data_IF_256566590953
#
_entry.id   IF_256566590953
#
_cell.length_a   1.000
_cell.length_b   1.000
_cell.length_c   1.000
_cell.angle_alpha   90.00
_cell.angle_beta   90.00
_cell.angle_gamma   90.00
#
_symmetry.space_group_name_H-M   'P 1'
#
loop_
_entity.id
_entity.type
_entity.pdbx_description
1 polymer ?
#
# COMPACT_ATOMS: atom_id res chain seq x y z
N UNK A 1 -44.04 15.31 12.07
CA UNK A 1 -44.27 16.93 10.69
C UNK A 1 -42.89 17.06 10.45
N UNK A 2 -42.74 16.98 8.59
CA UNK A 2 -40.98 16.87 7.92
C UNK A 2 -40.62 18.16 8.48
N UNK A 3 -39.17 17.64 8.95
CA UNK A 3 -38.20 18.67 8.12
C UNK A 3 -37.31 18.39 6.83
N UNK A 4 -37.47 18.73 5.94
CA UNK A 4 -36.82 18.63 4.30
C UNK A 4 -35.64 18.90 5.10
N UNK A 5 -34.35 18.23 4.82
CA UNK A 5 -32.81 18.52 4.67
C UNK A 5 -32.79 18.42 3.52
N UNK A 6 -33.01 19.91 2.81
CA UNK A 6 -32.20 20.31 1.28
C UNK A 6 -30.63 19.62 1.50
N UNK A 7 -30.39 19.42 0.23
CA UNK A 7 -29.35 18.67 -0.27
C UNK A 7 -28.51 20.00 -1.02
N UNK A 8 -27.86 20.94 -0.18
CA UNK A 8 -26.78 21.69 -0.48
C UNK A 8 -25.25 22.30 0.17
N UNK A 9 -24.26 22.11 -0.20
CA UNK A 9 -23.24 22.99 -0.36
C UNK A 9 -22.49 21.76 0.66
N UNK A 10 -22.18 20.32 0.03
CA UNK A 10 -20.60 20.45 0.32
C UNK A 10 -19.69 21.00 -1.21
N UNK A 11 -19.35 22.07 -0.51
CA UNK A 11 -17.88 22.85 -1.35
C UNK A 11 -16.60 23.11 -0.59
N UNK A 12 -16.27 22.33 0.15
CA UNK A 12 -14.83 22.67 0.42
C UNK A 12 -13.81 21.72 0.42
N UNK A 13 -14.36 20.41 0.04
CA UNK A 13 -13.60 19.70 -0.27
C UNK A 13 -13.27 18.96 -1.75
N UNK A 14 -13.44 19.90 -2.38
CA UNK A 14 -13.50 19.92 -3.91
C UNK A 14 -12.50 20.17 -4.57
N UNK A 15 -11.15 20.43 -4.16
CA UNK A 15 -9.80 21.22 -4.31
C UNK A 15 -8.35 20.23 -4.64
N UNK A 16 -8.73 19.15 -4.43
CA UNK A 16 -7.37 18.00 -4.13
C UNK A 16 -7.96 17.14 -5.25
N UNK A 17 -9.16 16.76 -5.87
CA UNK A 17 -9.54 15.54 -6.81
C UNK A 17 -10.06 15.92 -7.51
N UNK A 18 -9.58 16.42 -9.24
CA UNK A 18 -10.36 16.04 -10.25
C UNK A 18 -9.17 15.13 -11.16
N UNK A 19 -10.02 14.15 -11.78
CA UNK A 19 -9.25 13.36 -12.46
C UNK A 19 -9.50 14.23 -14.19
N UNK A 20 -8.47 14.52 -13.77
CA UNK A 20 -7.41 15.06 -14.87
C UNK A 20 -7.65 13.36 -15.64
N UNK A 21 -8.43 13.93 -16.80
CA UNK A 21 -8.30 13.04 -18.30
C UNK A 21 -7.13 13.38 -19.15
N UNK A 22 -5.87 13.40 -18.89
CA UNK A 22 -4.64 13.49 -19.54
C UNK A 22 -5.07 11.99 -20.29
N UNK A 23 -4.34 11.90 -21.57
CA UNK A 23 -4.24 11.29 -22.78
C UNK A 23 -2.90 11.07 -22.50
N UNK A 24 -2.36 9.60 -21.82
CA UNK A 24 -1.34 8.92 -21.67
C UNK A 24 -0.66 8.69 -22.83
N UNK A 25 -0.18 9.85 -23.76
CA UNK A 25 0.93 10.02 -24.56
C UNK A 25 1.41 10.87 -24.10
N UNK A 26 2.24 11.15 -23.12
CA UNK A 26 3.96 11.03 -23.27
C UNK A 26 4.96 10.57 -21.96
N UNK A 27 6.08 10.78 -22.32
CA UNK A 27 7.50 11.08 -21.70
C UNK A 27 7.98 9.48 -21.03
N UNK A 28 8.57 8.56 -21.73
CA UNK A 28 9.69 7.81 -21.63
C UNK A 28 10.51 9.25 -21.92
N UNK A 29 11.17 9.53 -20.60
CA UNK A 29 12.75 10.72 -20.90
C UNK A 29 13.50 10.44 -22.11
N UNK A 30 13.61 10.84 -23.26
CA UNK A 30 14.88 10.50 -24.31
C UNK A 30 15.59 11.75 -24.02
N UNK A 31 17.16 11.54 -24.28
CA UNK A 31 18.28 12.27 -23.65
C UNK A 31 17.50 14.06 -24.12
N UNK A 32 18.32 14.80 -24.04
CA UNK A 32 17.67 15.97 -24.48
C UNK A 32 18.74 16.45 -25.86
N UNK A 33 18.60 16.25 -27.10
CA UNK A 33 18.86 16.42 -28.06
C UNK A 33 17.99 16.12 -29.61
N UNK A 34 17.07 15.31 -29.56
CA UNK A 34 15.69 14.87 -30.69
C UNK A 34 15.18 15.53 -30.97
N UNK A 35 14.61 17.21 -31.27
CA UNK A 35 13.35 17.47 -32.00
C UNK A 35 12.55 16.42 -32.93
N UNK A 36 11.51 16.28 -32.23
CA UNK A 36 10.96 14.93 -33.30
C UNK A 36 9.60 16.36 -33.93
N UNK A 37 9.87 16.59 -34.77
CA UNK A 37 8.97 17.61 -35.48
C UNK A 37 7.67 16.98 -36.58
N UNK A 38 6.66 16.50 -36.50
CA UNK A 38 5.62 16.28 -37.20
C UNK A 38 5.25 16.98 -37.81
N UNK A 39 5.77 17.15 -39.07
CA UNK A 39 5.33 18.56 -39.73
C UNK A 39 4.19 17.74 -40.99
N UNK A 40 3.06 18.23 -41.13
CA UNK A 40 2.46 17.32 -42.13
C UNK A 40 2.52 18.69 -43.56
N UNK A 41 3.58 18.34 -44.10
CA UNK A 41 3.72 19.17 -45.81
C UNK A 41 4.59 17.87 -46.34
N UNK A 42 4.43 17.34 -47.68
CA UNK A 42 4.86 16.29 -48.19
C UNK A 42 6.31 17.43 -49.10
N UNK A 43 6.86 17.58 -48.17
CA UNK A 43 8.62 18.46 -48.86
C UNK A 43 9.46 16.73 -49.32
N UNK A 44 9.81 17.32 -50.49
CA UNK A 44 10.45 16.45 -51.35
C UNK A 44 11.68 16.17 -50.41
N UNK A 45 11.85 15.31 -49.47
CA UNK A 45 13.44 15.50 -48.35
C UNK A 45 14.21 14.31 -49.13
N UNK A 46 13.33 13.82 -49.96
CA UNK A 46 14.29 12.53 -50.48
C UNK A 46 16.24 12.96 -50.80
N UNK A 47 16.00 13.68 -51.54
CA UNK A 47 17.56 14.72 -52.05
C UNK A 47 18.16 14.83 -51.31
N UNK A 48 17.76 16.13 -49.95
CA UNK A 48 18.83 16.73 -49.05
C UNK A 48 19.45 15.43 -47.87
N UNK A 49 18.35 14.61 -47.42
CA UNK A 49 18.44 13.66 -46.64
C UNK A 49 19.66 12.96 -47.23
N UNK A 50 19.63 12.21 -48.30
CA UNK A 50 20.47 11.59 -49.16
C UNK A 50 21.86 11.84 -49.10
N UNK A 51 22.45 13.52 -49.42
CA UNK A 51 23.26 14.24 -49.94
C UNK A 51 23.81 14.51 -48.52
N UNK A 52 23.09 14.54 -47.07
CA UNK A 52 23.54 14.74 -46.00
C UNK A 52 24.00 13.40 -45.95
N UNK A 53 23.37 12.42 -45.91
CA UNK A 53 23.56 10.82 -45.18
C UNK A 53 25.24 10.49 -46.12
N UNK A 54 24.87 10.59 -47.67
CA UNK A 54 26.32 10.50 -48.04
C UNK A 54 27.56 11.33 -48.12
N UNK A 55 27.69 12.42 -47.31
CA UNK A 55 28.80 13.35 -46.69
C UNK A 55 29.10 12.86 -45.47
N UNK A 56 28.01 12.62 -44.33
CA UNK A 56 28.56 11.90 -43.16
C UNK A 56 29.14 10.45 -43.53
N UNK A 57 28.59 9.70 -44.39
CA UNK A 57 29.45 7.95 -44.73
C UNK A 57 30.82 8.76 -45.08
N UNK A 58 31.35 9.52 -45.91
CA UNK A 58 32.42 9.90 -45.95
C UNK A 58 33.19 10.35 -45.38
N UNK A 59 32.57 11.21 -44.22
CA UNK A 59 33.33 11.82 -43.14
C UNK A 59 33.96 10.65 -41.69
N UNK A 60 33.34 9.33 -41.78
CA UNK A 60 33.43 8.34 -40.80
C UNK A 60 34.21 7.32 -42.04
N UNK A 61 35.07 7.68 -42.84
CA UNK A 61 35.18 6.53 -43.66
C UNK A 61 34.69 4.99 -44.27
N UNK A 62 33.47 5.53 -43.73
CA UNK A 62 32.67 4.13 -44.05
C UNK A 62 32.10 4.11 -45.65
N UNK A 63 32.91 2.79 -46.66
CA UNK A 63 32.40 2.55 -47.84
C UNK A 63 31.10 1.75 -48.07
N UNK A 64 29.99 2.56 -48.20
CA UNK A 64 28.70 1.54 -48.69
C UNK A 64 28.89 0.46 -49.97
N UNK A 65 29.19 -0.51 -49.51
CA UNK A 65 29.30 -1.65 -49.85
C UNK A 65 27.64 -1.48 -50.35
N UNK A 66 27.14 -1.62 -52.03
CA UNK A 66 25.76 -1.72 -52.22
C UNK A 66 25.82 -2.90 -51.68
N UNK A 67 23.64 -2.38 -51.87
CA UNK A 67 23.24 -3.57 -50.86
C UNK A 67 23.51 -5.34 -51.35
N UNK A 68 24.35 -5.46 -50.80
CA UNK A 68 24.69 -7.06 -51.27
C UNK A 68 23.66 -8.35 -51.53
N UNK A 69 23.55 -8.52 -52.93
CA UNK A 69 22.56 -8.80 -53.94
C UNK A 69 21.27 -9.90 -52.79
N UNK A 70 20.23 -9.33 -52.45
CA UNK A 70 19.62 -9.92 -51.56
C UNK A 70 19.59 -11.48 -51.03
N UNK A 71 20.54 -11.32 -49.87
CA UNK A 71 20.73 -12.18 -49.66
C UNK A 71 20.42 -13.64 -49.35
N UNK A 72 19.59 -14.23 -50.17
CA UNK A 72 18.71 -15.45 -50.57
C UNK A 72 17.75 -15.57 -48.94
N UNK A 73 16.08 -14.45 -49.18
CA UNK A 73 15.85 -14.80 -48.29
C UNK A 73 14.24 -15.97 -48.42
N UNK A 74 13.79 -16.01 -47.52
CA UNK A 74 12.65 -17.28 -47.54
C UNK A 74 11.93 -16.77 -48.42
N UNK A 75 11.22 -15.53 -48.61
CA UNK A 75 10.76 -15.31 -49.43
C UNK A 75 11.21 -14.87 -51.37
N UNK A 76 12.08 -15.64 -51.12
CA UNK A 76 12.89 -15.44 -52.32
C UNK A 76 12.60 -16.66 -52.71
N UNK A 77 13.09 -17.77 -51.69
CA UNK A 77 12.90 -19.16 -52.21
C UNK A 77 11.52 -19.63 -52.65
N UNK A 78 10.27 -18.68 -51.56
CA UNK A 78 9.00 -18.94 -51.75
C UNK A 78 8.52 -18.25 -53.31
N UNK A 79 8.91 -17.36 -53.56
CA UNK A 79 8.63 -16.94 -55.30
C UNK A 79 9.60 -17.60 -55.94
N UNK A 80 10.32 -18.28 -55.78
CA UNK A 80 11.39 -19.34 -56.92
C UNK A 80 10.45 -20.39 -57.26
N UNK A 81 10.08 -21.33 -56.14
CA UNK A 81 9.10 -22.20 -55.87
C UNK A 81 7.26 -21.91 -56.95
N UNK A 82 7.15 -20.62 -56.58
CA UNK A 82 5.78 -20.26 -57.11
C UNK A 82 6.01 -20.40 -58.76
N UNK A 83 7.21 -19.40 -59.10
CA UNK A 83 8.11 -19.39 -60.36
C UNK A 83 8.15 -20.78 -61.03
N UNK A 84 8.64 -21.75 -60.54
CA UNK A 84 9.21 -23.39 -60.85
C UNK A 84 7.01 -24.21 -61.39
N UNK A 85 6.31 -23.63 -60.47
CA UNK A 85 5.23 -24.02 -60.54
C UNK A 85 4.09 -23.36 -61.68
N UNK A 86 4.56 -22.64 -61.95
CA UNK A 86 4.04 -21.84 -63.18
C UNK A 86 4.53 -22.24 -64.59
N UNK A 87 6.17 -22.03 -64.38
CA UNK A 87 6.67 -23.04 -65.31
C UNK A 87 6.26 -24.26 -65.88
N UNK A 88 5.72 -25.39 -65.11
CA UNK A 88 5.28 -26.72 -64.72
C UNK A 88 4.00 -26.20 -65.39
N UNK A 89 3.20 -25.84 -65.08
CA UNK A 89 1.70 -25.50 -65.79
C UNK A 89 1.95 -24.26 -67.45
N UNK A 90 2.87 -23.19 -67.68
CA UNK A 90 3.17 -23.70 -69.06
C UNK A 90 3.79 -24.79 -69.91
N UNK A 91 4.25 -25.46 -69.40
CA UNK A 91 5.22 -26.76 -70.23
C UNK A 91 3.76 -27.79 -70.12
N UNK A 92 3.41 -28.05 -69.20
CA UNK A 92 2.14 -28.72 -69.64
C UNK A 92 1.01 -28.36 -70.85
N UNK A 93 0.48 -26.97 -70.87
CA UNK A 93 -0.31 -26.04 -71.81
C UNK A 93 0.33 -26.48 -72.83
N UNK A 94 1.86 -26.20 -73.51
CA UNK A 94 2.38 -26.02 -74.82
C UNK A 94 1.90 -27.51 -75.04
N UNK A 95 2.55 -28.90 -74.04
CA UNK A 95 2.53 -29.94 -74.63
C UNK A 95 1.08 -30.38 -74.91
N UNK A 96 -0.10 -29.73 -73.98
CA UNK A 96 -1.28 -30.36 -74.79
C UNK A 96 -1.59 -29.54 -76.37
N UNK A 97 -1.13 -28.16 -76.22
CA UNK A 97 -1.33 -27.48 -78.18
C UNK A 97 -0.10 -28.57 -78.86
N UNK A 98 0.73 -29.15 -78.59
CA UNK A 98 2.03 -29.83 -79.44
C UNK A 98 1.03 -31.15 -79.96
N UNK A 99 -0.04 -31.86 -79.34
CA UNK A 99 -0.40 -33.21 -79.39
C UNK A 99 -2.04 -33.17 -80.21
N UNK A 100 -2.53 -31.05 -80.73
CA UNK A 100 -3.43 -30.81 -81.35
C UNK A 100 -2.82 -30.33 -82.87
N UNK A 101 -1.48 -30.33 -82.93
CA UNK A 101 -0.81 -29.44 -83.98
C UNK A 101 -0.66 -30.41 -85.12
N UNK A 102 -1.03 -30.03 -86.61
CA UNK A 102 -1.06 -30.41 -87.50
C UNK A 102 -0.21 -30.24 -89.01
N UNK A 103 0.47 -29.21 -88.23
CA UNK A 103 1.90 -28.54 -89.30
C UNK A 103 3.21 -28.62 -88.49
N UNK A 104 4.02 -28.62 -89.72
CA UNK A 104 5.22 -29.09 -89.39
C UNK A 104 6.09 -27.52 -88.76
N UNK A 105 5.86 -27.05 -89.35
CA UNK A 105 6.67 -25.70 -89.01
C UNK A 105 6.03 -24.80 -87.76
N UNK A 106 4.88 -25.66 -87.15
CA UNK A 106 3.99 -24.43 -86.36
C UNK A 106 4.72 -25.67 -85.01
N UNK A 107 5.15 -27.01 -85.42
CA UNK A 107 5.62 -28.43 -84.54
C UNK A 107 7.00 -27.90 -83.98
N UNK A 108 8.12 -27.05 -85.25
CA UNK A 108 9.45 -26.62 -84.64
C UNK A 108 9.08 -25.56 -83.68
N UNK A 109 8.09 -24.82 -83.71
CA UNK A 109 8.09 -23.50 -83.12
C UNK A 109 7.75 -24.26 -81.65
N UNK A 110 6.88 -24.93 -81.24
CA UNK A 110 6.46 -25.44 -80.40
C UNK A 110 7.50 -26.15 -79.84
N UNK A 111 8.46 -27.12 -79.67
CA UNK A 111 9.23 -27.77 -79.24
C UNK A 111 10.27 -26.91 -79.16
N UNK A 112 10.71 -25.38 -79.89
CA UNK A 112 11.54 -24.45 -79.10
C UNK A 112 10.66 -23.94 -77.76
N UNK A 113 9.73 -23.28 -77.83
CA UNK A 113 9.26 -22.74 -76.61
C UNK A 113 8.69 -24.08 -75.49
N UNK A 114 9.10 -25.49 -75.95
CA UNK A 114 9.51 -26.57 -74.82
C UNK A 114 10.52 -26.42 -74.42
N UNK A 115 11.15 -26.40 -75.20
CA UNK A 115 13.06 -26.76 -74.30
C UNK A 115 13.02 -25.01 -74.10
N UNK A 116 12.74 -24.27 -74.26
CA UNK A 116 13.00 -22.66 -73.45
C UNK A 116 12.51 -23.17 -72.19
N UNK A 117 11.25 -23.68 -72.26
CA UNK A 117 10.64 -23.60 -70.80
C UNK A 117 10.96 -24.62 -70.18
N UNK A 118 11.18 -25.79 -70.42
CA UNK A 118 12.02 -26.87 -69.98
C UNK A 118 13.61 -26.39 -69.13
N UNK A 119 14.11 -25.57 -69.95
CA UNK A 119 15.73 -25.37 -69.10
C UNK A 119 15.56 -24.46 -68.38
N UNK A 120 14.45 -23.36 -68.35
CA UNK A 120 13.88 -22.36 -67.17
C UNK A 120 13.23 -23.34 -66.27
N UNK A 121 12.93 -24.26 -66.37
CA UNK A 121 12.29 -25.07 -64.87
C UNK A 121 13.63 -25.95 -64.34
N UNK A 122 14.54 -26.25 -65.50
CA UNK A 122 15.44 -27.17 -64.85
C UNK A 122 16.49 -26.04 -64.10
N UNK A 123 16.82 -25.17 -64.75
CA UNK A 123 17.70 -23.98 -63.88
C UNK A 123 17.07 -24.12 -62.66
N UNK A 124 16.16 -23.53 -62.72
CA UNK A 124 15.07 -23.18 -61.52
C UNK A 124 15.35 -24.20 -60.48
N UNK A 125 14.84 -25.55 -60.39
CA UNK A 125 15.07 -26.89 -59.70
C UNK A 125 16.34 -26.62 -59.31
N UNK A 126 17.56 -26.80 -60.05
CA UNK A 126 19.17 -26.96 -59.59
C UNK A 126 19.11 -25.73 -58.27
N UNK A 127 18.49 -24.31 -58.67
CA UNK A 127 18.63 -23.81 -57.78
C UNK A 127 17.57 -23.61 -56.26
N UNK A 128 16.48 -24.77 -56.31
CA UNK A 128 15.86 -25.04 -55.14
C UNK A 128 16.29 -26.02 -54.44
N UNK A 129 16.77 -27.11 -55.33
CA UNK A 129 17.47 -28.13 -54.71
C UNK A 129 18.74 -28.05 -54.42
N UNK A 130 19.85 -27.39 -54.69
CA UNK A 130 20.92 -26.89 -53.68
C UNK A 130 21.17 -27.79 -52.52
N UNK A 131 21.91 -28.49 -52.08
CA UNK A 131 21.62 -29.45 -50.78
C UNK A 131 22.44 -27.85 -49.82
N UNK A 132 23.63 -27.52 -50.14
CA UNK A 132 24.08 -26.25 -49.50
C UNK A 132 23.33 -25.42 -49.26
N UNK A 133 22.25 -24.44 -49.68
CA UNK A 133 21.09 -23.67 -49.94
C UNK A 133 20.11 -24.30 -49.12
N UNK A 134 20.13 -25.29 -48.96
CA UNK A 134 18.44 -26.19 -48.16
C UNK A 134 18.61 -26.22 -46.97
N UNK A 135 20.24 -26.93 -46.80
CA UNK A 135 20.71 -26.52 -45.12
C UNK A 135 20.74 -25.02 -44.54
N UNK A 136 21.60 -24.29 -45.40
CA UNK A 136 21.56 -22.75 -44.98
C UNK A 136 19.60 -22.06 -44.55
N UNK A 137 18.78 -22.90 -45.22
CA UNK A 137 17.49 -22.40 -45.10
C UNK A 137 16.59 -22.83 -43.82
N UNK A 138 17.21 -24.11 -43.86
CA UNK A 138 16.76 -25.24 -42.39
C UNK A 138 17.47 -24.60 -41.31
N UNK A 139 18.94 -23.98 -41.15
CA UNK A 139 19.00 -23.51 -40.38
C UNK A 139 18.79 -21.87 -39.89
N UNK A 140 18.34 -21.15 -40.87
CA UNK A 140 17.70 -19.94 -40.64
C UNK A 140 16.10 -19.83 -40.20
N UNK A 141 15.46 -21.11 -40.36
CA UNK A 141 13.96 -21.24 -40.12
C UNK A 141 13.99 -21.57 -38.56
N UNK A 142 14.99 -22.95 -38.46
CA UNK A 142 15.47 -23.11 -36.78
C UNK A 142 15.80 -22.05 -36.02
N UNK A 143 16.37 -21.23 -36.39
CA UNK A 143 16.86 -20.21 -35.66
C UNK A 143 15.79 -18.82 -35.56
N UNK A 144 15.10 -18.88 -36.52
CA UNK A 144 13.56 -17.84 -36.35
C UNK A 144 12.43 -18.57 -35.27
N UNK A 145 12.35 -20.19 -35.03
CA UNK A 145 11.51 -20.85 -34.59
C UNK A 145 11.84 -20.65 -32.74
N UNK A 146 13.17 -21.37 -32.60
CA UNK A 146 14.17 -20.80 -31.46
C UNK A 146 13.72 -19.06 -30.76
N UNK A 147 13.87 -18.15 -31.71
CA UNK A 147 14.03 -16.96 -31.29
C UNK A 147 12.21 -16.50 -30.99
N UNK A 148 10.96 -16.71 -31.83
CA UNK A 148 10.04 -16.84 -31.51
C UNK A 148 9.54 -17.63 -29.72
N UNK A 149 10.21 -18.80 -29.80
CA UNK A 149 10.11 -19.09 -28.49
C UNK A 149 10.52 -18.37 -27.21
N UNK A 150 11.59 -18.34 -27.65
CA UNK A 150 12.43 -17.48 -26.46
C UNK A 150 11.24 -16.26 -26.48
N UNK A 151 11.07 -15.25 -27.58
CA UNK A 151 10.56 -14.10 -27.30
C UNK A 151 8.97 -14.05 -26.46
N UNK A 152 8.50 -15.08 -26.76
CA UNK A 152 7.27 -15.62 -25.98
C UNK A 152 7.32 -15.61 -24.47
N UNK A 153 8.96 -16.36 -24.23
CA UNK A 153 9.40 -16.60 -22.78
C UNK A 153 9.55 -14.98 -21.96
N UNK A 154 10.28 -14.59 -23.15
CA UNK A 154 10.68 -13.14 -22.20
C UNK A 154 9.21 -12.53 -21.88
N UNK A 155 8.80 -12.32 -23.14
CA UNK A 155 7.14 -10.94 -22.76
C UNK A 155 6.66 -12.24 -21.64
N UNK A 156 6.51 -13.21 -21.58
CA UNK A 156 5.71 -13.46 -20.49
C UNK A 156 6.36 -13.41 -19.37
N UNK A 157 7.62 -13.54 -19.23
CA UNK A 157 8.19 -13.41 -18.08
C UNK A 157 8.53 -11.71 -17.75
N UNK A 158 8.52 -10.84 -18.59
CA UNK A 158 8.25 -8.92 -18.40
C UNK A 158 6.75 -9.04 -17.98
N UNK A 159 5.79 -9.74 -18.36
CA UNK A 159 4.40 -9.62 -17.70
C UNK A 159 4.00 -10.09 -16.35
N UNK A 160 4.71 -11.07 -16.35
CA UNK A 160 4.86 -11.70 -14.68
C UNK A 160 5.19 -10.74 -13.90
N UNK A 161 6.57 -10.38 -14.09
CA UNK A 161 7.23 -9.18 -13.15
C UNK A 161 6.03 -8.13 -12.79
N UNK A 162 5.50 -7.23 -14.27
CA UNK A 162 4.45 -6.46 -14.16
C UNK A 162 3.74 -6.61 -12.64
N UNK A 163 2.73 -8.08 -13.14
CA UNK A 163 2.22 -8.25 -12.54
C UNK A 163 2.37 -8.37 -11.01
N UNK A 164 3.49 -9.10 -10.49
CA UNK A 164 3.60 -8.79 -9.51
C UNK A 164 4.18 -7.72 -8.87
N UNK A 165 4.55 -6.91 -9.48
CA UNK A 165 4.44 -4.92 -8.94
C UNK A 165 3.44 -4.56 -8.53
N UNK A 166 1.98 -4.95 -9.78
CA UNK A 166 1.04 -4.79 -9.62
C UNK A 166 0.25 -5.16 -7.96
N UNK A 167 0.27 -6.14 -8.22
CA UNK A 167 0.15 -6.63 -6.75
C UNK A 167 0.29 -6.62 -5.54
N UNK A 168 1.94 -5.83 -5.29
CA UNK A 168 2.34 -5.63 -4.66
C UNK A 168 1.92 -4.02 -4.15
N UNK A 169 2.19 -3.43 -5.30
CA UNK A 169 1.08 -2.45 -5.00
C UNK A 169 -0.10 -2.00 -4.30
N UNK A 170 -1.18 -2.80 -5.14
CA UNK A 170 -2.68 -3.57 -4.46
C UNK A 170 -2.52 -3.46 -2.97
N UNK A 171 -1.34 -4.93 -2.44
CA UNK A 171 -1.07 -5.12 -1.14
C UNK A 171 -0.86 -4.04 -0.61
N UNK A 172 -0.24 -3.28 -1.05
CA UNK A 172 0.38 -1.66 0.49
C UNK A 172 -0.58 -0.70 -0.51
N UNK A 173 -1.64 -0.30 -0.61
CA UNK A 173 -2.52 0.45 -0.99
C UNK A 173 -3.35 -0.75 0.18
N UNK A 174 -3.82 -1.50 -0.19
CA UNK A 174 -4.82 -1.71 1.21
C UNK A 174 -4.00 -1.89 3.01
N UNK A 175 -3.17 -2.20 2.69
CA UNK A 175 -2.51 -1.42 3.66
C UNK A 175 -2.64 -0.25 4.40
N UNK A 176 -2.47 0.61 3.60
CA UNK A 176 -2.20 2.31 3.81
C UNK A 176 -4.27 2.36 4.03
N UNK A 177 -4.82 2.03 3.80
CA UNK A 177 -6.07 2.23 3.36
C UNK A 177 -6.64 1.76 4.80
N UNK A 178 -6.24 0.71 5.35
CA UNK A 178 -6.72 -0.23 6.53
C UNK A 178 -6.27 0.78 7.61
N UNK A 179 -4.35 1.51 7.17
CA UNK A 179 -4.21 2.16 8.62
C UNK A 179 -4.68 3.47 8.53
N UNK A 180 -5.96 4.14 7.51
CA UNK A 180 -6.21 5.20 7.38
C UNK A 180 -7.48 5.15 8.11
N UNK A 181 -8.45 4.22 7.78
CA UNK A 181 -9.65 3.75 8.41
C UNK A 181 -9.43 3.18 9.86
N UNK A 182 -8.53 3.08 10.26
CA UNK A 182 -7.77 2.66 11.84
C UNK A 182 -7.51 4.04 12.45
N UNK A 183 -7.02 5.04 11.80
CA UNK A 183 -7.06 6.42 12.45
C UNK A 183 -8.06 7.12 11.90
N UNK A 184 -8.80 7.05 11.14
CA UNK A 184 -9.72 8.40 11.13
C UNK A 184 -10.95 6.92 12.45
N UNK A 185 -10.89 6.27 12.29
CA UNK A 185 -11.79 5.49 13.29
C UNK A 185 -11.35 5.97 14.96
N UNK A 186 -10.00 6.53 15.28
CA UNK A 186 -9.40 6.56 16.22
C UNK A 186 -9.72 7.71 16.97
N UNK A 187 -9.63 8.65 15.61
CA UNK A 187 -10.12 10.07 15.54
C UNK A 187 -11.68 10.28 16.11
N UNK A 188 -12.02 9.82 15.57
CA UNK A 188 -13.92 9.53 15.57
C UNK A 188 -14.22 9.12 17.03
N UNK A 189 -13.64 8.21 17.81
CA UNK A 189 -13.55 7.64 18.75
C UNK A 189 -13.50 8.65 19.73
N UNK A 190 -11.63 9.21 19.88
CA UNK A 190 -11.46 10.41 21.10
C UNK A 190 -12.59 11.62 20.35
N UNK A 191 -12.90 12.41 19.25
CA UNK A 191 -14.32 13.38 19.46
C UNK A 191 -15.32 12.69 19.83
N UNK A 192 -15.92 11.28 19.81
CA UNK A 192 -17.28 11.08 20.59
C UNK A 192 -16.81 11.45 22.04
N UNK A 193 -15.65 10.57 22.42
CA UNK A 193 -15.07 10.90 23.61
C UNK A 193 -15.28 11.82 24.45
N UNK A 194 -14.78 12.89 23.74
CA UNK A 194 -14.73 14.22 24.08
C UNK A 194 -16.01 15.06 23.91
N UNK A 195 -16.89 15.05 23.24
CA UNK A 195 -18.13 15.08 23.72
C UNK A 195 -18.80 14.50 24.33
N UNK A 196 -18.81 13.41 25.44
CA UNK A 196 -19.62 12.76 26.18
C UNK A 196 -18.76 13.21 27.52
N UNK A 197 -17.72 14.11 27.87
CA UNK A 197 -16.69 14.60 28.55
C UNK A 197 -17.18 15.96 29.28
N UNK A 198 -17.15 16.72 27.66
CA UNK A 198 -18.25 17.89 27.54
C UNK A 198 -19.50 17.78 28.13
N UNK A 199 -20.21 16.86 27.52
CA UNK A 199 -21.59 16.76 28.49
C UNK A 199 -21.65 16.50 29.36
N UNK A 200 -21.06 15.65 29.97
CA UNK A 200 -20.77 15.85 31.52
C UNK A 200 -20.68 16.70 32.24
N UNK A 201 -19.43 17.22 32.20
CA UNK A 201 -19.28 18.51 32.13
C UNK A 201 -20.31 19.81 32.56
N UNK A 202 -21.21 19.57 31.86
CA UNK A 202 -22.14 20.85 31.45
C UNK A 202 -23.21 20.44 32.77
N UNK A 203 -23.17 19.23 32.04
CA UNK A 203 -24.34 18.12 33.61
C UNK A 203 -23.37 18.98 35.56
N UNK A 204 -22.65 18.36 35.49
CA UNK A 204 -22.05 18.75 36.46
C UNK A 204 -22.49 20.58 36.90
N UNK A 205 -21.68 21.11 35.81
CA UNK A 205 -21.79 22.51 36.28
C UNK A 205 -23.33 23.04 36.31
N UNK A 206 -24.36 22.27 35.74
CA UNK A 206 -25.84 22.48 35.97
C UNK A 206 -25.98 22.32 37.71
N UNK A 207 -25.86 20.99 37.98
CA UNK A 207 -25.99 20.29 38.91
C UNK A 207 -25.00 22.04 40.47
N UNK A 208 -23.90 21.94 39.78
CA UNK A 208 -23.08 22.97 41.10
C UNK A 208 -23.66 24.56 40.64
N UNK A 209 -24.44 24.78 39.64
CA UNK A 209 -25.69 26.28 39.72
C UNK A 209 -26.61 26.13 40.59
N UNK A 210 -27.64 24.86 40.34
CA UNK A 210 -28.54 25.05 40.96
C UNK A 210 -28.05 25.27 42.63
N UNK A 211 -26.61 24.31 43.33
CA UNK A 211 -26.60 24.17 44.52
C UNK A 211 -26.05 25.79 45.05
N UNK A 212 -25.41 26.09 44.20
CA UNK A 212 -25.01 27.54 44.49
C UNK A 212 -26.82 28.54 44.86
N UNK A 213 -27.39 28.46 43.89
CA UNK A 213 -29.07 29.18 44.01
C UNK A 213 -29.29 28.83 45.38
N UNK A 214 -29.26 27.32 45.26
CA UNK A 214 -30.07 26.76 47.00
C UNK A 214 -29.37 27.71 48.04
N UNK A 215 -27.91 27.38 48.15
CA UNK A 215 -27.26 28.18 49.01
C UNK A 215 -27.62 29.19 49.29
N UNK A 216 -28.12 30.13 48.18
CA UNK A 216 -28.41 31.76 48.25
C UNK A 216 -29.86 31.46 48.89
N UNK A 217 -30.39 30.84 48.59
CA UNK A 217 -31.67 30.83 49.00
C UNK A 217 -32.08 30.58 50.87
N UNK A 218 -31.22 29.66 51.03
CA UNK A 218 -31.12 28.94 52.08
C UNK A 218 -30.54 30.53 52.99
N UNK A 219 -29.42 30.89 52.57
CA UNK A 219 -29.21 32.01 53.18
C UNK A 219 -29.84 33.38 53.67
N UNK A 220 -30.88 33.72 52.64
CA UNK A 220 -32.12 34.92 52.25
C UNK A 220 -33.00 34.30 53.40
N UNK A 221 -33.27 32.93 53.74
CA UNK A 221 -34.62 31.94 54.26
C UNK A 221 -34.43 32.61 56.10
N UNK A 222 -33.05 32.36 55.99
CA UNK A 222 -32.10 33.09 57.53
C UNK A 222 -31.80 34.25 57.96
N UNK A 223 -31.16 35.24 57.15
CA UNK A 223 -31.98 36.57 57.31
C UNK A 223 -33.39 37.05 57.31
N UNK A 224 -34.76 36.25 56.59
CA UNK A 224 -35.69 36.74 56.73
C UNK A 224 -36.16 36.43 57.84
N UNK A 225 -35.83 34.92 58.63
CA UNK A 225 -36.31 34.39 59.95
C UNK A 225 -35.81 35.16 60.74
N UNK A 226 -34.10 35.84 61.24
CA UNK A 226 -33.53 36.95 61.53
C UNK A 226 -34.38 38.04 61.98
N UNK A 227 -34.73 38.78 60.88
CA UNK A 227 -35.55 40.20 60.83
C UNK A 227 -36.63 40.06 61.23
N UNK A 228 -38.15 38.78 61.41
CA UNK A 228 -39.17 38.64 61.97
C UNK A 228 -38.66 38.06 63.44
N UNK A 229 -37.70 38.03 63.65
CA UNK A 229 -37.55 37.75 65.39
C UNK A 229 -37.22 38.87 66.43
N UNK A 230 -36.47 39.53 65.25
CA UNK A 230 -35.91 41.04 65.41
C UNK A 230 -37.37 41.80 65.61
N UNK A 231 -37.87 41.83 64.82
CA UNK A 231 -39.24 42.89 64.75
C UNK A 231 -40.50 42.29 65.94
N UNK A 232 -40.42 41.02 66.02
CA UNK A 232 -41.17 40.57 67.20
C UNK A 232 -40.76 41.04 68.57
N UNK A 233 -39.13 40.79 68.90
CA UNK A 233 -38.89 41.12 69.78
C UNK A 233 -39.02 42.67 70.15
N UNK A 234 -38.42 43.57 69.19
CA UNK A 234 -39.21 44.80 69.26
C UNK A 234 -40.35 45.26 69.75
N UNK A 235 -41.58 44.56 69.00
CA UNK A 235 -42.79 44.69 69.50
C UNK A 235 -43.21 44.15 70.69
N UNK A 236 -42.38 43.22 71.13
CA UNK A 236 -42.42 42.66 72.92
C UNK A 236 -41.92 43.81 74.02
N UNK A 237 -41.01 44.37 73.35
CA UNK A 237 -40.58 45.41 74.15
C UNK A 237 -41.88 46.32 74.33
N UNK A 238 -42.67 46.80 73.51
CA UNK A 238 -43.35 47.81 73.12
C UNK A 238 -44.64 47.56 73.64
N UNK A 239 -44.95 45.81 74.71
CA UNK A 239 -45.99 45.19 75.09
C UNK A 239 -46.99 44.87 74.51
N UNK A 240 -46.49 44.62 73.03
CA UNK A 240 -47.34 43.43 72.40
C UNK A 240 -46.99 42.06 72.74
N UNK A 241 -48.51 41.28 72.54
CA UNK A 241 -48.45 39.65 72.84
C UNK A 241 -48.76 39.39 71.70
N UNK A 242 -47.43 38.01 71.27
CA UNK A 242 -47.90 37.04 70.41
C UNK A 242 -48.59 35.80 70.51
N UNK A 243 -49.75 35.34 70.11
CA UNK A 243 -50.57 33.48 70.53
C UNK A 243 -49.75 32.90 69.82
N UNK A 244 -49.25 31.84 70.24
CA UNK A 244 -48.36 30.79 69.90
C UNK A 244 -49.10 29.69 68.40
N UNK A 245 -50.51 30.26 68.24
CA UNK A 245 -50.79 29.78 66.92
C UNK A 245 -50.57 31.04 66.12
N UNK A 246 -50.33 31.83 66.02
CA UNK A 246 -49.82 32.84 64.87
C UNK A 246 -48.29 32.36 64.25
N UNK A 247 -47.54 30.89 64.49
CA UNK A 247 -46.65 30.42 64.23
C UNK A 247 -46.26 29.93 62.68
N UNK A 248 -47.61 30.08 62.02
CA UNK A 248 -47.28 29.83 60.66
C UNK A 248 -46.45 30.17 59.79
N UNK A 249 -45.86 30.91 59.68
CA UNK A 249 -44.64 31.54 59.44
C UNK A 249 -43.29 30.60 59.78
N UNK A 250 -42.89 30.78 60.57
CA UNK A 250 -41.95 29.92 61.33
C UNK A 250 -42.06 28.15 60.59
N UNK A 251 -43.35 28.01 61.31
CA UNK A 251 -44.03 26.51 60.84
C UNK A 251 -43.44 25.88 58.99
N UNK A 252 -43.79 27.33 58.40
CA UNK A 252 -43.56 27.37 56.73
C UNK A 252 -41.97 27.36 56.24
N UNK A 253 -41.66 28.36 57.50
CA UNK A 253 -39.92 29.00 57.67
C UNK A 253 -39.32 27.32 57.47
N UNK A 254 -39.49 26.74 58.76
CA UNK A 254 -39.08 25.48 59.34
C UNK A 254 -39.40 24.29 57.57
N UNK A 255 -40.53 23.88 57.45
CA UNK A 255 -40.46 22.93 56.14
C UNK A 255 -39.87 23.64 55.31
N UNK A 256 -39.88 24.65 54.35
CA UNK A 256 -38.58 25.30 53.52
C UNK A 256 -37.74 24.87 54.16
N UNK A 257 -36.81 24.95 55.20
CA UNK A 257 -35.68 25.01 55.19
C UNK A 257 -35.25 23.41 55.33
N UNK A 258 -36.16 22.49 55.76
CA UNK A 258 -35.94 20.78 55.91
C UNK A 258 -36.29 20.67 54.38
N UNK A 259 -36.68 21.00 53.60
CA UNK A 259 -37.00 20.73 52.21
C UNK A 259 -35.65 20.93 51.59
N UNK A 260 -35.39 22.21 52.02
CA UNK A 260 -34.06 22.74 51.74
C UNK A 260 -33.16 22.13 51.83
N UNK A 261 -32.73 20.97 53.71
CA UNK A 261 -31.46 20.74 53.84
C UNK A 261 -31.23 19.28 52.84
N UNK A 262 -32.76 18.70 52.51
CA UNK A 262 -33.44 17.46 52.23
C UNK A 262 -32.03 17.73 50.41
N UNK A 263 -32.80 18.52 50.01
CA UNK A 263 -32.16 18.56 48.94
C UNK A 263 -30.79 19.44 48.63
N UNK A 264 -30.16 19.69 49.12
CA UNK A 264 -28.78 19.78 49.46
C UNK A 264 -28.27 18.44 49.81
N UNK A 265 -28.42 17.65 51.01
CA UNK A 265 -28.14 16.09 50.97
C UNK A 265 -28.09 15.79 49.45
N UNK A 266 -29.35 15.98 48.90
CA UNK A 266 -29.00 15.30 47.68
C UNK A 266 -28.47 15.45 46.44
N UNK A 267 -28.49 16.89 46.60
CA UNK A 267 -27.12 17.57 45.30
C UNK A 267 -25.74 17.04 46.08
N UNK A 268 -25.51 17.10 47.64
CA UNK A 268 -24.32 15.96 47.82
C UNK A 268 -24.09 14.77 47.60
N UNK A 269 -24.69 13.93 47.92
CA UNK A 269 -24.80 12.51 47.25
C UNK A 269 -24.69 12.69 45.47
N UNK A 270 -25.11 13.36 44.78
CA UNK A 270 -24.94 13.47 43.40
C UNK A 270 -22.99 13.63 42.82
N UNK A 271 -22.95 14.82 43.59
CA UNK A 271 -21.71 15.06 43.67
C UNK A 271 -20.36 14.06 44.44
N UNK A 272 -20.90 13.26 45.42
CA UNK A 272 -20.28 12.47 46.35
C UNK A 272 -20.01 11.50 45.07
N UNK A 273 -21.24 10.86 44.85
CA UNK A 273 -20.89 9.73 43.64
C UNK A 273 -20.10 10.28 42.15
N UNK A 274 -20.21 11.92 41.96
CA UNK A 274 -19.55 12.23 40.73
C UNK A 274 -18.17 12.55 41.04
N UNK A 275 -17.29 12.53 42.32
CA UNK A 275 -16.26 12.84 42.56
C UNK A 275 -15.57 11.19 42.66
N UNK A 276 -16.70 10.22 43.33
CA UNK A 276 -16.13 8.94 43.37
C UNK A 276 -16.05 8.09 41.62
N UNK A 277 -17.08 8.58 40.42
CA UNK A 277 -17.03 8.05 39.29
C UNK A 277 -15.43 8.63 39.13
N UNK A 278 -15.53 10.08 38.93
CA UNK A 278 -13.93 10.63 38.72
C UNK A 278 -12.77 10.06 38.98
N UNK A 279 -12.75 10.12 40.23
CA UNK A 279 -11.37 8.66 41.28
C UNK A 279 -11.41 7.40 40.26
N UNK A 280 -12.16 6.96 40.11
CA UNK A 280 -12.26 5.47 40.24
C UNK A 280 -11.98 5.60 38.11
N UNK A 281 -12.33 6.59 37.07
CA UNK A 281 -11.80 6.81 36.13
C UNK A 281 -10.40 7.13 35.98
N UNK A 282 -10.04 8.12 36.94
CA UNK A 282 -8.34 8.00 37.08
C UNK A 282 -7.66 6.80 37.91
N UNK A 283 -8.52 6.24 38.49
CA UNK A 283 -7.57 4.52 38.83
C UNK A 283 -7.55 3.98 37.57
N UNK A 284 -8.63 3.89 36.77
CA UNK A 284 -8.71 2.80 35.84
C UNK A 284 -7.77 3.32 34.71
N UNK A 285 -7.75 4.99 34.68
CA UNK A 285 -6.37 5.22 33.77
C UNK A 285 -4.98 4.95 33.80
N UNK A 286 -4.84 5.28 35.44
CA UNK A 286 -3.74 5.00 35.76
C UNK A 286 -3.04 3.65 35.63
N UNK A 287 -4.03 2.34 36.00
CA UNK A 287 -4.26 0.68 35.33
C UNK A 287 -3.86 0.54 34.25
N UNK A 288 -4.42 1.34 33.13
CA UNK A 288 -4.25 0.98 31.83
C UNK A 288 -2.91 1.93 31.81
N UNK A 289 -2.50 2.85 31.80
CA UNK A 289 -1.04 3.45 31.55
C UNK A 289 0.24 2.81 32.35
N UNK A 290 -0.21 2.16 33.68
CA UNK A 290 1.00 1.04 34.36
C UNK A 290 0.94 -0.39 33.44
N UNK A 291 -0.66 -0.72 32.68
CA UNK A 291 -0.60 -1.70 32.00
C UNK A 291 0.37 -1.89 30.30
N UNK A 292 0.12 -0.57 29.95
CA UNK A 292 1.32 -0.15 28.92
C UNK A 292 2.81 0.00 28.97
N UNK A 293 3.52 -0.01 30.52
CA UNK A 293 4.24 0.20 30.88
C UNK A 293 5.00 -1.35 30.72
N UNK A 294 4.24 -2.24 31.41
CA UNK A 294 4.53 -3.58 31.09
C UNK A 294 4.64 -4.14 30.60
N UNK A 295 5.63 -4.10 29.70
CA UNK A 295 6.02 -5.05 28.48
C UNK A 295 6.58 -6.39 28.76
N UNK A 296 5.61 -7.74 28.36
CA UNK A 296 6.00 -8.90 28.81
C UNK A 296 7.56 -9.36 28.45
N UNK A 297 7.98 -8.46 27.36
CA UNK A 297 9.45 -9.02 26.78
C UNK A 297 10.37 -8.11 28.04
N UNK A 298 10.03 -7.27 28.45
CA UNK A 298 11.11 -6.34 29.41
C UNK A 298 10.58 -7.19 31.18
N UNK A 299 9.32 -7.88 31.57
CA UNK A 299 9.17 -8.33 32.72
C UNK A 299 10.00 -9.72 32.64
N UNK A 300 10.09 -10.18 31.30
CA UNK A 300 10.84 -11.22 31.38
C UNK A 300 12.47 -11.89 31.47
N UNK A 301 12.89 -10.42 31.43
CA UNK A 301 14.33 -10.14 31.70
C UNK A 301 14.40 -9.79 32.78
N UNK A 302 13.54 -8.93 33.32
CA UNK A 302 13.95 -7.98 34.43
C UNK A 302 13.11 -8.53 35.74
N UNK A 303 12.45 -10.02 35.39
CA UNK A 303 11.84 -10.52 36.57
C UNK A 303 12.46 -11.12 37.95
N UNK A 304 14.37 -11.04 38.20
CA UNK A 304 15.02 -10.95 39.14
C UNK A 304 14.77 -9.41 40.09
N UNK A 305 14.78 -8.39 39.39
CA UNK A 305 14.79 -7.19 39.76
C UNK A 305 13.50 -6.82 40.90
N UNK A 306 12.68 -7.51 40.07
CA UNK A 306 11.28 -7.21 40.92
C UNK A 306 10.72 -8.06 42.25
N UNK A 307 11.36 -9.73 41.53
CA UNK A 307 11.04 -10.67 42.59
C UNK A 307 12.16 -11.52 43.01
N UNK A 308 12.24 -12.35 44.53
CA UNK A 308 13.50 -12.07 44.93
C UNK A 308 13.42 -14.15 44.59
N UNK A 309 11.93 -14.67 44.70
CA UNK A 309 11.46 -15.90 44.24
C UNK A 309 11.82 -16.32 42.95
N UNK A 310 11.72 -15.48 41.76
CA UNK A 310 12.31 -15.16 40.55
C UNK A 310 13.89 -15.50 40.31
N UNK A 311 14.30 -14.58 41.10
CA UNK A 311 15.66 -14.22 41.16
C UNK A 311 16.52 -15.67 41.64
N UNK A 312 15.91 -16.32 42.81
CA UNK A 312 16.69 -17.54 43.21
C UNK A 312 16.35 -19.18 42.56
N UNK A 313 14.92 -18.46 41.63
CA UNK A 313 15.02 -19.50 40.53
C UNK A 313 15.95 -19.70 39.14
N UNK A 314 16.20 -18.30 39.16
CA UNK A 314 16.93 -18.19 37.86
C UNK A 314 18.34 -18.26 38.62
N UNK A 315 18.80 -18.20 39.46
CA UNK A 315 20.07 -18.85 41.03
C UNK A 315 20.08 -20.00 40.61
N UNK A 316 19.55 -20.86 40.61
CA UNK A 316 18.67 -22.51 40.87
C UNK A 316 19.48 -22.74 39.46
N UNK A 317 18.90 -22.29 38.48
CA UNK A 317 18.61 -22.88 36.81
C UNK A 317 20.50 -22.44 36.48
N UNK A 318 20.91 -21.56 36.79
CA UNK A 318 22.08 -21.28 37.02
C UNK A 318 23.42 -22.58 37.41
N UNK A 319 23.07 -22.53 38.82
CA UNK A 319 23.57 -23.68 39.31
C UNK A 319 23.41 -25.09 39.39
N UNK A 320 22.41 -25.40 38.52
CA UNK A 320 22.23 -26.37 37.73
C UNK A 320 23.76 -26.88 36.38
N UNK A 321 23.72 -25.66 36.10
CA UNK A 321 24.76 -25.97 34.89
C UNK A 321 26.58 -25.54 35.36
N UNK A 322 26.60 -25.87 36.80
CA UNK A 322 28.06 -25.48 37.44
C UNK A 322 28.44 -26.91 38.03
N UNK A 323 27.67 -27.98 38.09
CA UNK A 323 27.55 -29.20 38.78
C UNK A 323 28.32 -30.42 37.97
N UNK A 324 29.21 -31.04 38.20
CA UNK A 324 30.34 -31.98 37.61
C UNK A 324 29.26 -32.99 36.97
N UNK A 325 29.51 -33.11 36.33
CA UNK A 325 28.86 -34.61 35.26
C UNK A 325 28.84 -35.42 36.28
N UNK A 326 27.44 -35.85 36.25
CA UNK A 326 27.08 -37.42 36.96
C UNK A 326 26.67 -37.21 38.63
N UNK A 327 25.93 -35.77 38.41
CA UNK A 327 25.48 -35.79 40.04
C UNK A 327 23.87 -35.96 39.17
N UNK A 328 23.30 -36.43 39.88
CA UNK A 328 21.52 -36.36 39.53
C UNK A 328 20.66 -34.80 39.11
N UNK A 329 21.14 -33.90 39.63
CA UNK A 329 20.87 -32.64 39.26
C UNK A 329 21.50 -31.92 38.45
N UNK A 330 22.64 -32.51 37.84
CA UNK A 330 23.78 -31.71 36.82
C UNK A 330 22.59 -31.82 35.60
N UNK A 331 22.49 -31.12 34.24
CA UNK A 331 21.65 -31.14 33.28
C UNK A 331 22.95 -30.80 32.45
N UNK A 332 23.15 -31.69 31.60
CA UNK A 332 23.56 -31.21 30.12
C UNK A 332 23.81 -29.82 29.75
N UNK A 333 24.61 -29.00 29.15
CA UNK A 333 24.99 -27.70 28.14
C UNK A 333 23.34 -27.73 28.26
N UNK A 334 22.57 -26.46 28.13
CA UNK A 334 21.59 -25.94 27.73
C UNK A 334 21.26 -26.11 26.37
N UNK A 335 20.49 -27.12 25.83
CA UNK A 335 20.05 -27.26 24.64
C UNK A 335 20.32 -25.83 23.26
N UNK A 336 20.37 -24.66 24.13
CA UNK A 336 20.61 -23.37 23.12
C UNK A 336 21.58 -22.35 23.81
N UNK A 337 22.61 -23.77 23.65
CA UNK A 337 24.15 -22.81 23.88
C UNK A 337 24.30 -22.20 21.64
N UNK A 338 24.19 -21.11 21.72
CA UNK A 338 23.87 -19.95 20.75
C UNK A 338 25.63 -20.05 20.21
N UNK A 339 26.01 -20.71 19.22
CA UNK A 339 27.50 -20.18 18.90
C UNK A 339 27.59 -18.34 19.09
N UNK A 340 28.61 -17.66 19.61
CA UNK A 340 28.20 -16.04 19.99
C UNK A 340 28.60 -15.90 18.53
N UNK A 341 28.36 -14.64 18.06
CA UNK A 341 28.21 -13.96 16.85
C UNK A 341 29.98 -14.21 16.86
N UNK A 342 30.45 -14.00 15.57
CA UNK A 342 32.25 -13.66 15.50
C UNK A 342 32.13 -12.42 16.06
N UNK A 343 33.53 -12.08 16.35
CA UNK A 343 33.60 -10.67 17.27
C UNK A 343 32.98 -9.50 16.36
N UNK A 344 32.25 -8.25 17.22
CA UNK A 344 32.16 -7.34 16.59
C UNK A 344 33.45 -6.71 16.01
N UNK A 345 34.14 -6.62 16.60
CA UNK A 345 35.78 -5.93 16.11
C UNK A 345 37.01 -7.08 16.71
N UNK A 346 37.86 -6.56 15.91
CA UNK A 346 39.51 -7.13 16.05
C UNK A 346 39.82 -7.24 17.42
N UNK A 347 39.61 -6.17 18.37
CA UNK A 347 40.50 -6.26 19.49
C UNK A 347 39.71 -7.62 20.72
N UNK A 348 38.34 -7.62 20.13
CA UNK A 348 37.47 -8.83 20.85
C UNK A 348 38.01 -10.22 20.08
N UNK A 349 38.29 -10.17 19.20
CA UNK A 349 38.84 -11.31 18.20
C UNK A 349 39.73 -11.72 18.58
N UNK A 350 41.03 -10.81 19.22
CA UNK A 350 42.27 -11.23 19.29
C UNK A 350 42.35 -11.77 20.98
N UNK A 351 41.40 -11.35 21.54
CA UNK A 351 41.08 -11.94 23.17
C UNK A 351 40.69 -13.76 22.95
N UNK A 352 40.25 -13.84 22.01
CA UNK A 352 39.59 -15.64 21.61
C UNK A 352 40.71 -16.36 20.76
N UNK A 353 41.78 -15.94 20.85
CA UNK A 353 43.41 -16.58 20.25
C UNK A 353 44.00 -17.02 21.35
N UNK A 354 43.87 -16.74 22.20
CA UNK A 354 44.51 -17.41 23.75
C UNK A 354 43.79 -18.40 24.67
N UNK A 355 43.84 -19.71 23.68
CA UNK A 355 43.55 -20.87 24.73
C UNK A 355 43.60 -22.11 23.44
N UNK A 356 44.60 -22.57 22.86
CA UNK A 356 44.63 -24.19 22.89
C UNK A 356 46.21 -23.76 22.31
N UNK A 357 47.35 -24.37 23.23
CA UNK A 357 48.23 -24.56 23.38
C UNK A 357 49.19 -24.27 24.79
N UNK A 358 48.72 -24.84 25.67
CA UNK A 358 49.19 -25.22 26.45
C UNK A 358 48.54 -26.66 26.98
N UNK A 359 49.55 -28.03 27.11
CA UNK A 359 49.40 -29.26 27.91
C UNK A 359 48.28 -30.24 27.34
#
# INVERSE_FOLDING_TARGET
FEIMFTYEHSTQYQSWYQPQITNYNELSEAPPGVDIYFSSTPIDKSTAEQKWFKAWLRTRNITNEEPRQSALNATNLRNKILETKDELQKLKAILMELKGSTNQDEWKLLVEKIEKSKNAFESNLAFIFDKKFVDKMKMKLSKSRRHKKWNKKHIRGLQDVRDQRQLQRETLHKTIDKWRTEWIAKEIAMKREQSRKEEAEKRVQKAEANKSKHRELSRLLEKVKKLRDLRRERLKREGHFFPEEDDEFFNKIASLNDAMKIEEERLDQERNAAAEHKRNEAMDAGMKERARERDPIYEYWHQAEFDIDNLVLIRKRWDSYLVAPGTAAASCIPSTLVEPSPPANHIWASCLTHDHNNV
#
